data_IF_758663997235
#
_entry.id   IF_758663997235
#
_cell.length_a   1.000
_cell.length_b   1.000
_cell.length_c   1.000
_cell.angle_alpha   90.00
_cell.angle_beta   90.00
_cell.angle_gamma   90.00
#
_symmetry.space_group_name_H-M   'P 1'
#
loop_
_entity.id
_entity.type
_entity.pdbx_description
1 polymer ?
#
# COMPACT_ATOMS: atom_id res chain seq x y z
N UNK A 1 59.28 38.78 44.05
CA UNK A 1 58.98 39.86 44.88
C UNK A 1 58.15 40.72 43.84
N UNK A 2 56.87 41.45 44.45
CA UNK A 2 56.01 41.64 44.18
C UNK A 2 55.01 41.33 43.26
N UNK A 3 53.74 41.52 43.82
CA UNK A 3 52.58 42.35 44.59
C UNK A 3 51.58 42.27 44.62
N UNK A 4 50.51 41.92 45.25
CA UNK A 4 48.73 41.54 45.16
C UNK A 4 48.13 42.79 44.69
N UNK A 5 47.21 42.98 43.81
CA UNK A 5 46.15 43.97 44.17
C UNK A 5 44.88 42.89 43.02
N UNK A 6 43.84 42.71 44.60
CA UNK A 6 42.29 42.43 43.46
C UNK A 6 41.58 43.88 43.43
N UNK A 7 40.55 43.94 42.84
CA UNK A 7 39.87 44.50 42.65
C UNK A 7 38.36 44.03 42.05
N UNK A 8 37.32 44.04 42.62
CA UNK A 8 36.20 43.50 43.02
C UNK A 8 35.25 44.49 42.09
N UNK A 9 33.59 44.35 42.16
CA UNK A 9 32.94 44.70 41.79
C UNK A 9 32.72 45.12 40.01
N UNK A 10 31.65 44.33 39.16
CA UNK A 10 30.18 43.52 39.53
C UNK A 10 29.30 44.62 39.00
N UNK A 11 28.96 44.48 37.85
CA UNK A 11 27.62 44.95 37.59
C UNK A 11 27.02 44.01 36.03
N UNK A 12 25.80 43.00 36.46
CA UNK A 12 25.42 42.27 35.61
C UNK A 12 24.81 42.95 34.22
N UNK A 13 24.55 42.35 33.26
CA UNK A 13 23.04 42.18 32.92
C UNK A 13 23.42 42.36 31.05
N UNK A 14 22.29 41.79 30.39
CA UNK A 14 21.51 41.64 28.87
C UNK A 14 22.33 41.02 28.04
N UNK A 15 21.68 39.88 27.47
CA UNK A 15 21.95 38.96 26.54
C UNK A 15 21.24 40.43 25.41
N UNK A 16 21.62 40.68 24.22
CA UNK A 16 21.53 41.26 22.96
C UNK A 16 21.26 40.48 21.95
N UNK A 17 19.80 40.43 21.39
CA UNK A 17 19.72 39.80 20.23
C UNK A 17 20.40 39.88 19.02
N UNK A 18 21.43 39.11 18.19
CA UNK A 18 22.39 39.45 17.29
C UNK A 18 20.50 39.40 15.76
N UNK A 19 20.05 40.34 15.46
CA UNK A 19 19.01 40.68 14.80
C UNK A 19 19.62 40.72 13.34
N UNK A 20 19.93 39.10 13.13
CA UNK A 20 20.35 38.69 11.51
C UNK A 20 19.00 38.07 10.83
N UNK A 21 18.33 38.88 9.99
CA UNK A 21 17.39 38.61 9.37
C UNK A 21 17.45 37.00 8.97
N UNK A 22 16.83 36.14 9.57
CA UNK A 22 16.73 34.78 9.13
C UNK A 22 16.34 35.11 8.19
N UNK A 23 17.00 34.34 7.30
CA UNK A 23 16.82 33.48 5.91
C UNK A 23 15.28 32.91 6.37
N UNK A 24 14.44 33.65 5.61
CA UNK A 24 13.11 33.10 5.71
C UNK A 24 13.27 31.81 4.25
N UNK A 25 13.64 30.83 4.64
CA UNK A 25 14.08 29.40 3.78
C UNK A 25 12.59 29.26 3.56
N UNK A 26 12.14 29.95 2.36
CA UNK A 26 10.67 29.28 2.26
C UNK A 26 10.72 28.03 1.66
N UNK A 27 10.31 27.41 2.60
CA UNK A 27 9.48 25.88 2.66
C UNK A 27 8.08 26.09 2.49
N UNK A 28 8.13 26.95 1.30
CA UNK A 28 7.04 26.77 0.30
C UNK A 28 7.71 25.08 0.01
N UNK A 29 6.75 23.88 0.56
CA UNK A 29 6.70 22.88 0.31
C UNK A 29 5.47 22.34 -0.83
N UNK A 30 6.40 22.98 -2.21
CA UNK A 30 6.68 22.32 -3.03
C UNK A 30 7.21 21.26 -3.26
N UNK A 31 7.37 19.93 -2.24
CA UNK A 31 8.02 18.94 -2.97
C UNK A 31 7.90 18.51 -4.00
N UNK A 32 9.26 19.08 -4.96
CA UNK A 32 9.38 18.47 -5.85
C UNK A 32 9.46 16.50 -5.41
N UNK A 33 8.51 16.40 -6.42
CA UNK A 33 8.10 14.83 -6.49
C UNK A 33 9.92 14.10 -6.88
N UNK A 34 10.61 13.62 -6.81
CA UNK A 34 11.60 12.90 -7.31
C UNK A 34 11.44 11.65 -7.22
N UNK A 35 12.24 10.85 -7.79
CA UNK A 35 12.00 9.28 -8.00
C UNK A 35 11.99 8.53 -7.20
N UNK A 36 12.66 8.62 -6.33
CA UNK A 36 13.15 7.97 -4.34
C UNK A 36 11.72 8.14 -3.88
N UNK A 37 10.96 9.24 -3.53
CA UNK A 37 10.06 9.34 -3.12
C UNK A 37 8.96 8.64 -4.00
N UNK A 38 8.53 8.80 -5.08
CA UNK A 38 7.75 7.93 -5.93
C UNK A 38 7.86 6.27 -5.93
N UNK A 39 9.17 5.81 -6.03
CA UNK A 39 9.37 4.37 -6.03
C UNK A 39 9.05 3.55 -4.97
N UNK A 40 9.18 4.81 -3.47
CA UNK A 40 9.17 3.98 -1.88
C UNK A 40 7.36 3.74 -1.92
N UNK A 41 6.56 4.96 -2.75
CA UNK A 41 4.92 5.18 -2.89
C UNK A 41 4.35 3.88 -3.54
N UNK A 42 4.85 3.82 -4.83
CA UNK A 42 4.69 2.17 -5.77
C UNK A 42 5.05 1.19 -5.15
N UNK A 43 6.41 1.28 -4.46
CA UNK A 43 6.41 0.18 -3.41
C UNK A 43 5.58 -0.41 -2.27
N UNK A 44 5.27 1.04 -1.06
CA UNK A 44 3.87 0.52 -0.44
C UNK A 44 2.93 0.09 -1.32
N UNK A 45 2.40 0.47 -2.59
CA UNK A 45 1.36 0.09 -2.54
C UNK A 45 1.33 -2.02 -2.74
N UNK A 46 2.62 -1.79 -3.54
CA UNK A 46 3.52 -3.39 -3.68
C UNK A 46 3.30 -3.96 -1.90
N UNK A 47 3.64 -3.99 -1.24
CA UNK A 47 3.62 -4.24 0.10
C UNK A 47 2.71 -4.73 0.34
N UNK A 48 1.82 -3.50 0.29
CA UNK A 48 -0.12 -3.56 0.82
C UNK A 48 -0.54 -5.17 -0.11
N UNK A 49 -0.53 -5.09 -1.08
CA UNK A 49 -1.26 -6.10 -2.09
C UNK A 49 -0.52 -7.58 -2.02
N UNK A 50 0.89 -7.56 -2.07
CA UNK A 50 1.33 -8.30 -2.31
C UNK A 50 0.75 -10.09 -0.99
N UNK A 51 0.42 -9.30 0.37
CA UNK A 51 -0.16 -10.27 1.07
C UNK A 51 -1.18 -10.70 1.03
N UNK A 52 -2.36 -10.25 0.19
CA UNK A 52 -3.33 -10.57 -0.09
C UNK A 52 -3.50 -11.29 -1.42
N UNK A 53 -2.25 -12.08 -1.61
CA UNK A 53 -2.44 -12.63 -3.40
C UNK A 53 -3.05 -14.34 -2.44
N UNK A 54 -2.74 -14.47 -1.42
CA UNK A 54 -3.18 -16.07 -0.69
C UNK A 54 -4.52 -15.68 -0.26
N UNK A 55 -4.92 -15.20 0.35
CA UNK A 55 -6.33 -14.87 0.69
C UNK A 55 -6.78 -14.92 -0.41
N UNK A 56 -6.92 -14.05 -1.78
CA UNK A 56 -7.69 -14.14 -3.05
C UNK A 56 -7.13 -15.43 -3.80
N UNK A 57 -6.60 -16.19 -3.69
CA UNK A 57 -6.08 -17.26 -4.00
C UNK A 57 -7.20 -18.63 -3.21
N UNK A 58 -7.49 -18.47 -2.05
CA UNK A 58 -8.22 -19.14 -1.09
C UNK A 58 -9.34 -19.10 -1.11
N UNK A 59 -9.87 -17.77 -1.93
CA UNK A 59 -11.26 -17.15 -1.26
C UNK A 59 -11.46 -17.73 -3.23
N UNK A 60 -10.83 -17.63 -3.90
CA UNK A 60 -11.46 -18.02 -5.64
C UNK A 60 -11.68 -19.46 -5.34
N UNK A 61 -11.06 -20.14 -4.42
CA UNK A 61 -10.94 -21.65 -4.41
C UNK A 61 -12.44 -22.12 -3.35
N UNK A 62 -12.45 -21.32 -2.59
CA UNK A 62 -14.05 -21.53 -1.90
C UNK A 62 -15.16 -21.45 -2.81
N UNK A 63 -14.81 -20.53 -3.58
CA UNK A 63 -16.12 -19.84 -4.14
C UNK A 63 -16.25 -21.02 -5.47
N UNK A 64 -15.24 -21.22 -6.06
CA UNK A 64 -15.09 -22.12 -7.26
C UNK A 64 -15.91 -23.42 -6.53
N UNK A 65 -15.53 -23.66 -5.60
CA UNK A 65 -16.16 -25.36 -4.89
C UNK A 65 -17.36 -25.51 -4.44
N UNK A 66 -18.13 -23.60 -3.51
CA UNK A 66 -19.41 -23.63 -3.51
C UNK A 66 -20.42 -23.03 -4.68
N UNK A 67 -19.48 -23.02 -6.14
CA UNK A 67 -20.59 -22.82 -6.86
C UNK A 67 -20.88 -24.15 -7.95
N UNK A 68 -20.43 -25.41 -7.66
CA UNK A 68 -20.82 -26.44 -7.46
C UNK A 68 -22.32 -27.22 -7.47
N UNK A 69 -23.39 -27.04 -8.86
CA UNK A 69 -24.56 -27.91 -8.52
C UNK A 69 -25.33 -26.69 -8.06
N UNK A 70 -24.96 -25.15 -7.71
CA UNK A 70 -25.87 -24.63 -7.73
C UNK A 70 -26.62 -23.87 -8.75
N UNK A 71 -28.08 -22.96 -8.44
CA UNK A 71 -28.65 -22.35 -9.69
C UNK A 71 -27.68 -20.99 -9.88
N UNK A 72 -27.06 -20.42 -8.85
CA UNK A 72 -26.04 -19.14 -8.97
C UNK A 72 -24.87 -19.18 -9.25
N UNK A 73 -24.17 -20.58 -9.60
CA UNK A 73 -23.22 -20.97 -10.08
C UNK A 73 -22.42 -19.62 -11.03
N UNK A 74 -22.96 -18.35 -11.91
CA UNK A 74 -22.73 -17.78 -12.64
C UNK A 74 -22.00 -16.60 -11.77
N UNK A 75 -22.93 -16.59 -10.97
CA UNK A 75 -22.24 -15.35 -9.91
C UNK A 75 -21.40 -15.42 -9.10
N UNK A 76 -20.90 -16.89 -8.77
CA UNK A 76 -20.14 -17.37 -7.75
C UNK A 76 -19.15 -17.13 -8.48
N UNK A 77 -19.36 -18.30 -9.91
CA UNK A 77 -17.45 -18.35 -10.51
C UNK A 77 -17.71 -16.86 -11.35
N UNK A 78 -18.13 -15.68 -11.32
CA UNK A 78 -17.80 -14.27 -11.71
C UNK A 78 -16.87 -13.63 -10.54
N UNK A 79 -17.38 -13.61 -9.35
CA UNK A 79 -16.57 -13.61 -8.09
C UNK A 79 -15.46 -13.72 -8.21
N UNK A 80 -15.45 -15.51 -8.37
CA UNK A 80 -13.91 -16.36 -8.23
C UNK A 80 -13.18 -15.82 -9.33
N UNK A 81 -13.40 -15.64 -10.52
CA UNK A 81 -12.61 -14.83 -11.55
C UNK A 81 -12.32 -13.58 -11.21
N UNK A 82 -12.71 -13.06 -10.90
CA UNK A 82 -12.89 -10.93 -10.57
C UNK A 82 -11.23 -11.52 -9.74
N UNK A 83 -11.48 -11.87 -8.81
CA UNK A 83 -10.52 -12.50 -7.78
C UNK A 83 -8.69 -13.36 -8.33
N UNK A 84 -9.13 -14.19 -9.81
CA UNK A 84 -7.94 -14.20 -10.61
C UNK A 84 -7.52 -13.29 -11.10
N UNK A 85 -8.09 -12.63 -11.30
CA UNK A 85 -7.55 -11.75 -12.47
C UNK A 85 -7.12 -10.04 -11.40
N UNK A 86 -7.62 -10.07 -10.14
CA UNK A 86 -6.90 -9.03 -9.42
C UNK A 86 -5.72 -9.33 -9.12
N UNK A 87 -5.39 -11.01 -9.24
CA UNK A 87 -4.00 -11.77 -8.59
C UNK A 87 -3.46 -11.51 -9.72
N UNK A 88 -3.71 -11.72 -11.06
CA UNK A 88 -2.37 -12.23 -12.46
C UNK A 88 -2.19 -10.77 -12.52
N UNK A 89 -3.04 -9.53 -12.34
CA UNK A 89 -2.52 -8.36 -12.36
C UNK A 89 -1.37 -7.73 -11.53
N UNK A 90 -1.27 -8.35 -10.41
CA UNK A 90 -0.25 -8.09 -9.58
C UNK A 90 0.84 -9.13 -10.02
N UNK A 91 0.76 -10.05 -10.97
CA UNK A 91 2.16 -10.69 -10.94
C UNK A 91 2.62 -10.49 -12.36
N UNK A 92 1.63 -9.97 -13.18
CA UNK A 92 1.88 -9.02 -14.60
C UNK A 92 2.61 -7.94 -14.22
N UNK A 93 2.04 -7.22 -13.18
CA UNK A 93 3.16 -5.68 -12.43
C UNK A 93 4.11 -6.38 -12.27
N UNK A 94 4.68 -7.09 -11.27
CA UNK A 94 5.73 -7.37 -11.18
C UNK A 94 6.70 -8.16 -11.67
N UNK A 95 6.42 -8.80 -12.82
CA UNK A 95 7.20 -8.88 -14.44
C UNK A 95 7.37 -7.84 -15.23
N UNK A 96 6.82 -6.81 -15.70
CA UNK A 96 6.81 -5.62 -16.25
C UNK A 96 7.22 -4.69 -14.97
N UNK A 97 7.05 -4.41 -14.40
CA UNK A 97 8.18 -3.40 -13.41
C UNK A 97 9.96 -3.75 -13.61
N UNK A 98 9.95 -4.85 -13.11
CA UNK A 98 11.32 -5.45 -13.13
C UNK A 98 11.90 -5.49 -14.56
N UNK A 99 11.21 -5.64 -15.67
CA UNK A 99 11.98 -6.21 -16.91
C UNK A 99 12.01 -4.67 -17.69
N UNK A 100 11.02 -3.76 -17.00
CA UNK A 100 11.12 -2.42 -17.74
C UNK A 100 11.84 -0.94 -17.09
N UNK A 101 11.91 -1.26 -15.98
CA UNK A 101 13.02 -0.19 -15.48
C UNK A 101 14.57 -0.71 -15.86
N UNK A 102 14.66 0.54 -16.01
CA UNK A 102 16.22 0.98 -16.19
C UNK A 102 16.98 2.21 -15.06
N UNK A 103 17.95 1.49 -14.04
CA UNK A 103 18.62 1.89 -13.36
C UNK A 103 19.59 3.40 -13.70
N UNK A 104 20.02 3.30 -15.40
CA UNK A 104 20.97 4.59 -15.45
C UNK A 104 19.95 5.62 -16.73
N UNK A 105 18.51 5.25 -16.40
CA UNK A 105 17.33 6.87 -16.70
C UNK A 105 18.17 8.14 -15.97
N UNK A 106 17.65 9.37 -16.62
CA UNK A 106 17.14 10.30 -15.97
C UNK A 106 16.57 10.55 -15.16
N UNK A 107 16.57 11.47 -13.87
CA UNK A 107 15.82 11.33 -12.79
C UNK A 107 13.83 11.95 -13.30
N UNK A 108 14.18 12.94 -14.63
CA UNK A 108 13.16 13.09 -15.62
C UNK A 108 11.77 11.75 -15.55
N UNK A 109 12.99 10.52 -16.49
CA UNK A 109 12.45 9.40 -17.22
C UNK A 109 11.80 8.39 -15.94
N UNK A 110 13.09 8.64 -14.55
CA UNK A 110 12.32 8.04 -13.36
C UNK A 110 10.93 8.65 -12.91
N UNK A 111 11.34 9.54 -12.84
CA UNK A 111 9.57 10.22 -12.18
C UNK A 111 8.70 10.22 -13.07
N UNK A 112 8.90 10.00 -14.25
CA UNK A 112 7.33 9.69 -15.47
C UNK A 112 7.12 8.46 -15.42
N UNK A 113 7.96 7.45 -15.21
CA UNK A 113 8.07 5.94 -14.97
C UNK A 113 7.49 5.45 -14.10
N UNK A 114 8.20 5.97 -12.46
CA UNK A 114 7.01 5.79 -11.42
C UNK A 114 5.76 6.45 -10.61
N UNK A 115 5.54 7.52 -11.81
CA UNK A 115 4.11 8.02 -11.79
C UNK A 115 3.33 6.95 -12.69
N UNK A 116 3.81 6.41 -13.63
CA UNK A 116 2.79 5.75 -14.57
C UNK A 116 2.35 4.33 -13.70
N UNK A 117 3.77 3.85 -12.81
CA UNK A 117 3.58 2.69 -12.23
C UNK A 117 3.46 3.08 -10.88
N UNK A 118 2.79 3.99 -10.52
CA UNK A 118 2.03 4.19 -8.99
C UNK A 118 0.40 3.93 -9.60
N UNK A 119 -0.20 4.30 -10.62
CA UNK A 119 -1.65 4.39 -11.25
C UNK A 119 -1.80 3.38 -11.23
N UNK A 120 -0.86 2.42 -12.03
CA UNK A 120 -0.89 0.87 -12.37
C UNK A 120 -1.50 0.48 -10.63
N UNK A 121 -0.35 0.42 -9.95
CA UNK A 121 -0.88 0.10 -8.21
C UNK A 121 -1.56 0.12 -7.87
N UNK A 122 -2.14 1.64 -7.79
CA UNK A 122 -3.74 2.17 -7.03
C UNK A 122 -4.73 1.38 -7.92
N UNK A 123 -4.45 0.89 -9.24
CA UNK A 123 -6.13 0.23 -9.70
C UNK A 123 -5.73 -1.18 -9.48
N UNK A 124 -4.82 -1.56 -8.75
CA UNK A 124 -4.45 -2.82 -8.30
C UNK A 124 -4.63 -3.07 -7.23
N UNK A 125 -4.24 -2.18 -6.19
CA UNK A 125 -5.31 -2.35 -5.31
C UNK A 125 -6.33 -2.38 -4.88
N UNK A 126 -7.05 -1.01 -6.03
CA UNK A 126 -8.44 -1.55 -5.62
C UNK A 126 -9.38 -2.40 -6.18
N UNK A 127 -8.92 -2.98 -7.63
CA UNK A 127 -9.50 -4.55 -7.88
C UNK A 127 -9.21 -5.27 -6.72
N UNK A 128 -7.66 -5.43 -5.94
CA UNK A 128 -7.82 -6.48 -5.02
C UNK A 128 -8.75 -5.91 -4.00
N UNK A 129 -9.02 -4.70 -3.49
CA UNK A 129 -9.69 -4.21 -2.36
C UNK A 129 -11.50 -5.11 -2.62
N UNK A 130 -11.94 -4.67 -3.88
CA UNK A 130 -12.94 -4.97 -4.28
C UNK A 130 -13.41 -6.65 -4.36
N UNK A 131 -12.65 -7.15 -5.18
CA UNK A 131 -12.37 -8.25 -5.10
C UNK A 131 -12.51 -9.25 -3.98
N UNK A 132 -11.87 -8.77 -3.14
CA UNK A 132 -11.71 -9.46 -1.62
C UNK A 132 -13.45 -9.23 -0.70
N UNK A 133 -13.45 -8.36 -1.47
CA UNK A 133 -15.19 -7.55 -0.31
C UNK A 133 -15.93 -8.26 -1.06
N UNK A 134 -16.45 -8.26 -2.61
CA UNK A 134 -17.26 -8.76 -3.66
C UNK A 134 -17.62 -10.63 -2.71
N UNK A 135 -16.03 -10.60 -2.93
CA UNK A 135 -15.64 -12.69 -2.54
C UNK A 135 -16.21 -13.17 -1.61
N UNK A 136 -15.99 -12.05 -0.14
CA UNK A 136 -16.05 -12.54 1.18
C UNK A 136 -17.88 -12.06 1.28
N UNK A 137 -18.26 -11.06 0.77
CA UNK A 137 -19.77 -11.13 1.34
C UNK A 137 -20.53 -12.28 0.69
N UNK A 138 -19.87 -12.35 -0.81
CA UNK A 138 -20.45 -13.78 -1.64
C UNK A 138 -20.62 -15.11 -0.64
N UNK A 139 -19.25 -15.16 -0.34
CA UNK A 139 -19.59 -16.60 0.83
C UNK A 139 -20.06 -16.86 1.97
N UNK A 140 -19.95 -15.42 2.57
CA UNK A 140 -21.08 -15.63 4.08
C UNK A 140 -22.35 -15.65 3.17
N UNK A 141 -23.09 -15.15 2.58
CA UNK A 141 -24.00 -15.31 2.29
C UNK A 141 -24.37 -16.45 1.55
N UNK A 142 -23.60 -17.25 1.02
CA UNK A 142 -23.66 -19.06 0.96
C UNK A 142 -23.87 -19.94 1.96
N UNK A 143 -22.68 -19.57 2.99
CA UNK A 143 -22.57 -20.17 4.31
C UNK A 143 -23.74 -19.96 5.07
N UNK A 144 -24.56 -18.95 4.83
CA UNK A 144 -25.93 -18.63 5.74
C UNK A 144 -27.08 -19.28 4.97
N UNK A 145 -26.74 -19.40 4.07
CA UNK A 145 -28.09 -20.56 2.60
C UNK A 145 -28.00 -21.81 3.17
N UNK A 146 -26.92 -22.41 3.52
CA UNK A 146 -26.78 -24.24 3.25
C UNK A 146 -27.31 -24.09 4.94
N UNK A 147 -28.32 -24.94 4.35
CA UNK A 147 -28.65 -25.68 6.40
C UNK A 147 -28.07 -26.34 6.65
N UNK A 148 -27.84 -26.31 7.67
CA UNK A 148 -26.52 -27.84 9.13
C UNK A 148 -27.18 -28.88 8.61
N UNK A 149 -26.37 -29.23 7.48
CA UNK A 149 -26.47 -30.44 7.11
C UNK A 149 -25.64 -32.31 7.93
N UNK A 150 -25.06 -31.23 8.92
CA UNK A 150 -24.36 -32.06 9.87
C UNK A 150 -25.13 -32.61 11.12
N UNK A 151 -26.44 -32.54 10.97
CA UNK A 151 -27.49 -33.21 12.29
C UNK A 151 -27.60 -34.26 12.08
N UNK A 152 -27.77 -34.94 10.65
CA UNK A 152 -28.57 -36.66 10.00
C UNK A 152 -27.69 -37.89 10.03
N UNK A 153 -26.74 -37.53 10.07
CA UNK A 153 -25.52 -38.60 10.45
C UNK A 153 -25.54 -39.60 11.01
N UNK A 154 -26.06 -39.45 12.77
CA UNK A 154 -25.91 -40.05 14.00
C UNK A 154 -27.05 -40.74 14.39
N UNK A 155 -27.81 -40.93 13.30
CA UNK A 155 -28.87 -42.39 13.71
C UNK A 155 -29.01 -42.88 12.19
N UNK A 156 -28.38 -44.18 12.24
CA UNK A 156 -28.40 -45.50 11.93
C UNK A 156 -27.59 -46.52 12.47
#
# INVERSE_FOLDING_TARGET
MKKIALALVGLSMLWACNNSPAQVENSSASTSENSESLKKEVMELHDKVMPQMTPMSKLQGQLMQASVGRADSIDIMTAATELKYAKEAMMVWMREFSSNFEESWSEEEKVAFFKSEKMKMERIDSKTTDALAAGNELLAKLEAQTPAQDSASAAE
#
